data_IF_779373297633
#
_entry.id   IF_779373297633
#
_cell.length_a   1.000
_cell.length_b   1.000
_cell.length_c   1.000
_cell.angle_alpha   90.00
_cell.angle_beta   90.00
_cell.angle_gamma   90.00
#
_symmetry.space_group_name_H-M   'P 1'
#
loop_
_entity.id
_entity.type
_entity.pdbx_description
1 polymer ?
#
# COMPACT_ATOMS: atom_id res chain seq x y z
N UNK A 1 -20.10 14.86 -4.36
CA UNK A 1 -19.26 14.08 -3.74
C UNK A 1 -18.06 14.57 -2.77
N UNK A 2 -17.28 13.41 -1.99
CA UNK A 2 -16.58 14.22 -1.34
C UNK A 2 -15.57 15.45 -1.96
N UNK A 3 -14.71 15.02 -3.23
CA UNK A 3 -13.73 16.16 -3.74
C UNK A 3 -14.97 17.30 -4.33
N UNK A 4 -16.24 17.41 -4.78
CA UNK A 4 -16.93 18.42 -4.88
C UNK A 4 -17.12 19.10 -3.27
N UNK A 5 -17.40 19.03 -2.25
CA UNK A 5 -16.98 19.64 -1.25
C UNK A 5 -15.94 20.19 -0.92
N UNK A 6 -14.50 19.30 -0.84
CA UNK A 6 -13.91 19.84 -0.71
C UNK A 6 -13.35 21.15 -1.53
N UNK A 7 -13.66 21.24 -2.82
CA UNK A 7 -13.77 21.98 -3.83
C UNK A 7 -14.11 23.22 -3.11
N UNK A 8 -15.59 23.12 -2.93
CA UNK A 8 -16.42 24.16 -2.43
C UNK A 8 -15.63 24.84 -0.65
N UNK A 9 -15.90 23.92 0.15
CA UNK A 9 -14.94 24.86 1.36
C UNK A 9 -13.84 25.00 0.90
N UNK A 10 -12.75 24.96 0.16
CA UNK A 10 -11.40 25.10 0.26
C UNK A 10 -10.95 26.18 -0.51
N UNK A 11 -11.99 26.31 -1.14
CA UNK A 11 -11.61 27.55 -2.01
C UNK A 11 -12.51 28.90 -1.92
N UNK A 12 -13.77 28.44 -0.66
CA UNK A 12 -14.17 29.73 0.05
C UNK A 12 -12.82 29.84 1.08
N UNK A 13 -12.51 29.41 2.22
CA UNK A 13 -11.34 29.66 2.74
C UNK A 13 -10.04 30.06 2.32
N UNK A 14 -9.40 30.04 0.82
CA UNK A 14 -8.50 30.24 0.53
C UNK A 14 -8.84 30.51 -1.08
N UNK A 15 -9.01 31.73 -1.40
CA UNK A 15 -9.16 31.42 -2.85
C UNK A 15 -8.02 31.64 -4.01
N UNK A 16 -6.28 31.22 -3.25
CA UNK A 16 -5.45 30.75 -4.54
C UNK A 16 -5.25 29.12 -4.35
N UNK A 17 -6.25 28.83 -3.75
CA UNK A 17 -6.25 27.16 -3.45
C UNK A 17 -7.18 26.65 -4.77
N UNK A 18 -6.66 25.99 -5.51
CA UNK A 18 -7.63 25.43 -6.78
C UNK A 18 -7.56 24.17 -6.46
N UNK A 19 -8.97 23.55 -6.48
CA UNK A 19 -9.29 21.92 -6.76
C UNK A 19 -9.73 21.31 -7.83
N UNK A 20 -9.13 20.43 -8.77
CA UNK A 20 -8.73 20.01 -9.86
C UNK A 20 -10.08 19.20 -9.90
N UNK A 21 -10.88 19.18 -10.46
CA UNK A 21 -11.74 17.65 -10.30
C UNK A 21 -12.41 17.42 -11.67
N UNK A 22 -11.94 17.86 -12.68
CA UNK A 22 -12.56 17.99 -14.56
C UNK A 22 -10.98 18.43 -15.39
N UNK A 23 -10.57 17.13 -16.10
CA UNK A 23 -9.66 17.77 -16.90
C UNK A 23 -9.05 19.29 -17.06
N UNK A 24 -8.18 19.54 -17.04
CA UNK A 24 -7.52 21.33 -16.88
C UNK A 24 -6.43 21.27 -17.68
N UNK A 25 -6.42 22.39 -18.37
CA UNK A 25 -5.43 22.52 -19.40
C UNK A 25 -4.93 23.98 -19.03
N UNK A 26 -3.78 24.49 -19.12
CA UNK A 26 -2.96 25.88 -19.12
C UNK A 26 -1.19 25.32 -19.98
N UNK A 27 -1.41 26.45 -21.10
CA UNK A 27 -0.44 26.16 -21.97
C UNK A 27 0.32 24.79 -22.37
N UNK A 28 1.29 25.00 -21.97
CA UNK A 28 1.91 23.47 -22.52
C UNK A 28 1.72 22.22 -21.38
N UNK A 29 0.87 22.25 -20.55
CA UNK A 29 0.65 21.38 -19.58
C UNK A 29 -0.95 20.77 -19.22
N UNK A 30 -1.37 19.88 -18.66
CA UNK A 30 -2.77 19.46 -18.19
C UNK A 30 -2.80 18.46 -17.14
N UNK A 31 -3.80 18.69 -16.30
CA UNK A 31 -4.10 17.70 -15.16
C UNK A 31 -5.50 17.00 -15.15
N UNK A 32 -4.90 15.49 -15.63
CA UNK A 32 -5.70 14.83 -15.34
C UNK A 32 -6.14 14.19 -14.63
N UNK A 33 -7.46 14.07 -13.88
CA UNK A 33 -7.50 13.34 -12.90
C UNK A 33 -8.22 12.24 -12.54
N UNK A 34 -7.63 11.69 -11.41
CA UNK A 34 -7.86 9.80 -11.52
C UNK A 34 -9.03 9.59 -11.99
N UNK A 35 -10.52 10.17 -11.22
CA UNK A 35 -11.99 10.28 -11.41
C UNK A 35 -11.88 9.89 -13.43
N UNK A 36 -11.40 10.69 -14.01
CA UNK A 36 -11.50 10.47 -15.68
C UNK A 36 -10.53 10.15 -16.18
N UNK A 37 -9.63 9.45 -15.38
CA UNK A 37 -8.20 8.23 -16.28
C UNK A 37 -8.70 7.17 -17.12
N UNK A 38 -9.61 6.45 -16.66
CA UNK A 38 -10.53 5.35 -16.91
C UNK A 38 -11.95 5.80 -18.00
N UNK A 39 -12.06 6.93 -18.55
CA UNK A 39 -12.82 7.39 -19.09
C UNK A 39 -12.31 7.00 -20.41
N UNK A 40 -13.27 6.62 -21.38
CA UNK A 40 -12.68 6.09 -22.72
C UNK A 40 -12.30 7.76 -23.78
N UNK A 41 -10.92 7.60 -24.25
CA UNK A 41 -10.13 8.80 -24.85
C UNK A 41 -10.20 9.68 -23.84
N UNK A 42 -10.01 9.51 -22.70
CA UNK A 42 -9.64 10.49 -21.59
C UNK A 42 -7.96 10.95 -21.91
N UNK A 43 -7.16 10.12 -22.31
CA UNK A 43 -5.68 10.07 -22.67
C UNK A 43 -5.48 11.07 -24.46
N UNK A 44 -6.35 10.23 -24.88
CA UNK A 44 -5.83 10.24 -26.15
C UNK A 44 -6.98 11.75 -26.40
N UNK A 45 -7.76 12.45 -26.06
CA UNK A 45 -8.66 13.42 -26.14
C UNK A 45 -8.14 14.83 -25.73
N UNK A 46 -7.13 14.72 -24.82
CA UNK A 46 -6.13 15.74 -23.95
C UNK A 46 -5.28 16.28 -25.32
N UNK A 47 -5.63 17.79 -25.64
CA UNK A 47 -4.91 18.61 -26.29
C UNK A 47 -3.71 18.18 -26.56
N UNK A 48 -2.77 19.07 -27.44
CA UNK A 48 -1.63 18.74 -27.78
C UNK A 48 -0.62 19.44 -26.80
N UNK A 49 -0.30 19.05 -25.38
CA UNK A 49 0.63 19.55 -24.70
C UNK A 49 1.86 18.36 -24.02
N UNK A 50 2.57 19.32 -23.63
CA UNK A 50 4.01 18.59 -23.48
C UNK A 50 3.98 17.59 -21.99
N UNK A 51 3.40 18.50 -21.28
CA UNK A 51 3.70 17.71 -19.91
C UNK A 51 1.75 17.35 -19.44
N UNK A 52 2.03 16.42 -18.55
CA UNK A 52 1.01 15.85 -18.01
C UNK A 52 1.00 15.72 -16.55
N UNK A 53 0.04 16.30 -15.56
CA UNK A 53 -0.36 15.68 -14.03
C UNK A 53 -1.28 14.81 -14.10
N UNK A 54 -0.96 13.44 -13.12
CA UNK A 54 -2.22 12.51 -13.03
C UNK A 54 -1.76 11.66 -11.93
N UNK A 55 -2.74 10.87 -11.75
CA UNK A 55 -2.30 9.54 -10.80
C UNK A 55 -2.98 8.54 -11.60
N UNK A 56 -2.10 8.00 -11.78
CA UNK A 56 -1.76 6.53 -12.62
C UNK A 56 -0.64 5.55 -12.14
N UNK A 57 -1.60 4.34 -11.73
CA UNK A 57 -0.47 3.04 -10.94
C UNK A 57 0.46 2.56 -12.30
N UNK A 58 1.36 2.29 -12.48
CA UNK A 58 2.62 2.03 -13.32
C UNK A 58 2.79 0.44 -12.71
N UNK A 59 3.94 -0.25 -13.62
CA UNK A 59 4.24 -1.54 -13.29
C UNK A 59 5.29 -1.81 -12.17
N UNK A 60 5.19 -2.40 -11.48
CA UNK A 60 6.06 -3.22 -10.69
C UNK A 60 6.71 -4.99 -10.49
N UNK A 61 7.01 -5.45 -11.49
CA UNK A 61 7.19 -6.81 -11.39
C UNK A 61 7.61 -7.42 -10.18
N UNK A 62 7.07 -8.93 -10.13
CA UNK A 62 6.02 -9.08 -10.72
C UNK A 62 4.56 -8.93 -9.57
N UNK A 63 4.79 -7.97 -9.14
CA UNK A 63 3.52 -7.75 -8.02
C UNK A 63 2.75 -6.89 -8.22
N UNK A 64 2.80 -5.65 -9.42
CA UNK A 64 1.93 -5.08 -9.29
C UNK A 64 1.78 -4.78 -11.15
N UNK A 65 0.44 -5.17 -11.44
CA UNK A 65 0.25 -4.53 -12.88
C UNK A 65 0.02 -3.24 -12.61
N UNK A 66 0.21 -2.84 -14.29
CA UNK A 66 -0.52 -0.94 -14.69
C UNK A 66 -2.32 -1.34 -14.73
N UNK A 67 -2.80 -0.40 -14.23
CA UNK A 67 -3.56 -0.15 -14.24
C UNK A 67 -4.54 0.07 -15.62
N UNK A 68 -3.83 1.10 -16.60
CA UNK A 68 -4.30 1.35 -17.75
C UNK A 68 -2.84 1.10 -18.73
N UNK A 69 -2.66 0.73 -20.03
CA UNK A 69 -1.87 0.98 -21.11
C UNK A 69 -0.69 1.80 -20.68
N UNK A 70 0.17 1.95 -20.50
CA UNK A 70 1.03 3.25 -20.05
C UNK A 70 1.64 3.66 -21.54
N UNK A 71 1.78 2.95 -22.55
CA UNK A 71 1.89 3.66 -24.09
C UNK A 71 1.20 4.99 -24.45
N UNK A 72 -0.47 4.72 -23.90
CA UNK A 72 -0.80 5.68 -24.05
C UNK A 72 -0.75 6.98 -23.53
N UNK A 73 0.72 7.25 -22.63
CA UNK A 73 1.37 8.26 -22.09
C UNK A 73 2.84 8.49 -23.12
N UNK A 74 3.25 7.96 -24.09
CA UNK A 74 3.99 8.31 -24.82
C UNK A 74 3.74 9.55 -25.16
N UNK A 75 3.37 10.05 -25.70
CA UNK A 75 2.88 11.46 -26.55
C UNK A 75 2.91 12.71 -25.68
N UNK A 76 3.35 12.01 -24.47
CA UNK A 76 3.93 13.42 -23.57
C UNK A 76 5.52 13.70 -23.36
N UNK A 77 5.72 14.90 -23.14
CA UNK A 77 7.20 14.77 -22.75
C UNK A 77 7.60 14.02 -21.46
N UNK A 78 6.85 14.67 -20.08
CA UNK A 78 7.15 13.91 -19.02
C UNK A 78 5.59 13.75 -18.37
N UNK A 79 5.22 13.22 -17.78
CA UNK A 79 4.04 12.91 -16.95
C UNK A 79 4.39 12.35 -15.60
N UNK A 80 4.23 13.59 -15.17
CA UNK A 80 4.08 13.69 -13.55
C UNK A 80 3.09 12.68 -12.45
N UNK A 81 3.06 11.75 -12.04
CA UNK A 81 1.87 11.15 -11.59
C UNK A 81 2.11 10.69 -9.92
N UNK A 82 0.82 10.63 -9.03
CA UNK A 82 1.23 9.86 -8.06
C UNK A 82 0.43 8.24 -8.73
N UNK A 83 0.64 7.21 -7.70
CA UNK A 83 0.13 6.59 -6.85
C UNK A 83 1.29 5.67 -6.36
N UNK A 84 2.57 5.39 -6.86
CA UNK A 84 3.43 4.32 -6.56
C UNK A 84 4.23 5.48 -5.44
N UNK A 85 4.38 4.29 -4.70
CA UNK A 85 5.03 5.10 -3.38
C UNK A 85 6.51 5.23 -3.24
N UNK A 86 7.37 4.95 -3.85
CA UNK A 86 8.54 4.92 -4.35
C UNK A 86 9.44 5.61 -5.72
N UNK A 87 10.26 6.30 -5.39
CA UNK A 87 10.77 7.64 -6.70
C UNK A 87 11.04 6.49 -7.70
N UNK A 88 12.05 5.88 -7.10
CA UNK A 88 12.58 4.18 -7.76
C UNK A 88 12.02 3.43 -8.84
N UNK A 89 10.16 3.81 -8.87
CA UNK A 89 9.36 2.73 -9.68
C UNK A 89 9.00 4.14 -10.89
N UNK A 90 9.95 5.28 -11.07
CA UNK A 90 9.95 6.05 -12.46
C UNK A 90 9.83 5.20 -13.58
N UNK A 91 9.66 5.45 -14.64
CA UNK A 91 9.27 4.50 -16.05
C UNK A 91 8.98 5.17 -16.98
N UNK A 92 9.48 4.82 -18.00
CA UNK A 92 9.14 5.51 -19.43
C UNK A 92 9.66 6.68 -19.33
N UNK A 93 8.47 7.77 -19.60
CA UNK A 93 7.78 9.13 -19.54
C UNK A 93 7.72 9.79 -18.09
N UNK A 94 7.23 8.59 -17.64
CA UNK A 94 6.28 8.97 -15.95
C UNK A 94 7.19 9.01 -14.73
N UNK A 95 6.99 10.14 -14.15
CA UNK A 95 7.65 10.33 -12.85
C UNK A 95 7.22 10.14 -11.94
N UNK A 96 7.61 9.30 -11.08
CA UNK A 96 6.66 9.40 -9.24
C UNK A 96 6.97 10.01 -8.49
N UNK A 97 6.73 11.27 -8.00
CA UNK A 97 7.52 11.95 -6.68
C UNK A 97 7.46 10.91 -5.48
N UNK A 98 6.99 9.72 -5.30
CA UNK A 98 6.64 8.80 -4.16
C UNK A 98 6.13 9.61 -3.27
N UNK A 99 6.03 8.43 -1.89
CA UNK A 99 5.27 9.25 -0.94
C UNK A 99 6.11 10.26 0.02
N UNK A 100 5.81 11.18 0.55
CA UNK A 100 6.44 12.25 1.27
C UNK A 100 6.67 11.20 2.98
N UNK A 101 5.52 10.42 3.21
CA UNK A 101 6.44 9.45 4.32
C UNK A 101 5.92 8.00 4.10
N UNK A 102 6.46 7.21 5.01
CA UNK A 102 5.81 6.08 5.06
C UNK A 102 4.51 5.66 5.52
N UNK A 103 3.89 4.82 4.10
CA UNK A 103 2.53 4.30 4.31
C UNK A 103 1.93 3.00 5.10
N UNK A 104 3.16 2.43 5.39
CA UNK A 104 3.05 1.09 6.31
C UNK A 104 4.31 0.39 6.57
N UNK A 105 4.40 -0.02 7.57
CA UNK A 105 5.38 -0.77 8.59
C UNK A 105 6.55 -1.31 7.58
N UNK A 106 7.99 -0.78 7.53
CA UNK A 106 8.76 -1.49 6.55
C UNK A 106 9.84 -2.06 7.40
N UNK A 107 10.84 -2.98 6.76
CA UNK A 107 11.69 -3.52 7.23
C UNK A 107 13.47 -2.99 7.30
N UNK A 108 13.05 -2.13 6.35
CA UNK A 108 14.10 -1.34 6.31
C UNK A 108 13.75 0.47 6.20
N UNK A 109 14.81 1.22 6.36
CA UNK A 109 14.91 2.66 6.10
C UNK A 109 13.68 2.78 4.35
N UNK A 110 13.23 3.23 4.14
CA UNK A 110 12.89 3.75 2.80
C UNK A 110 12.82 5.09 2.19
N UNK A 111 13.16 5.63 0.90
CA UNK A 111 13.51 6.77 0.42
C UNK A 111 11.99 7.47 0.40
N UNK A 112 12.11 8.88 1.23
CA UNK A 112 10.65 9.12 1.26
C UNK A 112 11.22 10.62 0.39
N UNK A 113 9.98 11.53 -0.51
CA UNK A 113 10.72 12.75 -1.12
C UNK A 113 9.59 13.46 -1.66
N UNK A 114 9.64 14.31 -2.46
CA UNK A 114 9.03 15.37 -3.11
C UNK A 114 10.30 15.46 -5.00
N UNK A 115 9.46 16.23 -5.72
CA UNK A 115 9.89 16.64 -7.04
C UNK A 115 9.93 18.37 -6.84
N UNK A 116 10.92 19.35 -7.13
CA UNK A 116 10.82 19.84 -7.83
C UNK A 116 10.68 20.54 -9.10
N UNK A 117 10.10 21.06 -9.24
CA UNK A 117 9.83 21.04 -11.00
C UNK A 117 10.40 22.83 -11.31
N UNK A 118 11.21 23.20 -12.05
CA UNK A 118 11.38 24.46 -12.65
C UNK A 118 10.59 25.27 -13.35
N UNK A 119 10.68 26.08 -13.44
CA UNK A 119 9.80 26.83 -14.93
C UNK A 119 10.01 26.50 -15.95
N UNK A 120 11.34 25.89 -16.28
CA UNK A 120 11.64 25.12 -18.14
C UNK A 120 11.04 23.87 -17.74
N UNK A 121 10.45 23.00 -16.84
CA UNK A 121 10.55 22.04 -16.86
C UNK A 121 11.33 20.95 -16.30
N UNK A 122 12.58 21.46 -16.32
CA UNK A 122 13.35 20.33 -15.46
C UNK A 122 12.80 20.32 -14.48
N UNK A 123 13.43 18.80 -13.56
CA UNK A 123 13.05 18.50 -12.18
C UNK A 123 13.83 17.94 -11.58
N UNK A 124 13.84 17.95 -10.34
CA UNK A 124 14.85 17.04 -9.50
C UNK A 124 14.14 16.38 -7.91
N UNK A 125 14.34 15.23 -7.84
CA UNK A 125 13.79 14.43 -6.64
C UNK A 125 15.06 15.36 -5.41
N UNK A 126 14.23 15.24 -4.30
CA UNK A 126 14.74 15.86 -3.68
C UNK A 126 14.52 14.60 -1.86
N UNK A 127 15.16 13.94 -1.24
CA UNK A 127 14.88 12.98 -0.32
C UNK A 127 14.60 14.04 0.97
N UNK A 128 13.48 13.38 1.72
CA UNK A 128 12.95 13.87 3.38
C UNK A 128 13.72 13.45 4.49
N UNK A 129 13.90 13.73 5.15
CA UNK A 129 14.76 12.81 6.39
C UNK A 129 13.25 13.07 7.74
N UNK A 130 12.60 12.50 7.63
CA UNK A 130 11.28 12.67 8.02
C UNK A 130 11.03 10.87 9.07
N UNK A 131 10.36 10.72 10.18
CA UNK A 131 10.30 10.04 10.99
C UNK A 131 9.01 8.80 9.77
N UNK A 132 9.85 7.13 10.44
CA UNK A 132 9.52 6.69 9.35
C UNK A 132 8.36 5.14 10.51
N UNK A 133 8.09 4.70 9.60
CA UNK A 133 7.03 3.34 10.13
C UNK A 133 8.33 2.20 9.78
N UNK A 134 8.85 1.54 11.07
CA UNK A 134 9.47 0.69 10.78
C UNK A 134 8.91 -0.73 11.53
N UNK A 135 9.28 -1.89 11.55
CA UNK A 135 9.31 -3.23 11.32
C UNK A 135 10.23 -4.02 11.86
N UNK A 136 10.90 -4.68 13.23
CA UNK A 136 11.86 -4.90 13.75
C UNK A 136 11.60 -6.14 14.05
N UNK A 137 11.96 -7.54 13.69
CA UNK A 137 11.71 -8.43 14.33
C UNK A 137 12.98 -8.88 15.03
N UNK A 138 13.18 -9.16 16.78
CA UNK A 138 13.93 -9.16 17.38
C UNK A 138 13.67 -10.69 18.14
N UNK A 139 14.88 -11.50 18.78
CA UNK A 139 14.87 -12.25 19.77
C UNK A 139 14.05 -12.31 20.85
N UNK A 140 14.50 -11.41 21.48
CA UNK A 140 14.18 -10.91 23.21
C UNK A 140 13.57 -9.46 23.03
N UNK A 141 12.84 -9.64 24.33
CA UNK A 141 12.34 -7.98 24.57
C UNK A 141 13.34 -6.84 24.98
N UNK A 142 15.03 -7.30 25.15
CA UNK A 142 15.97 -6.39 25.87
C UNK A 142 16.26 -5.95 24.33
N UNK A 143 16.21 -6.07 23.16
CA UNK A 143 16.35 -5.78 22.01
C UNK A 143 15.42 -4.78 21.41
N UNK A 144 14.50 -4.07 22.10
CA UNK A 144 13.55 -2.91 21.92
C UNK A 144 13.81 -2.19 22.64
N UNK A 145 14.38 -1.11 21.49
CA UNK A 145 14.79 -0.05 21.76
C UNK A 145 13.88 0.87 22.01
N UNK A 146 13.19 2.06 22.09
CA UNK A 146 12.34 2.94 21.70
C UNK A 146 13.12 3.93 21.56
N UNK A 147 12.68 4.94 20.33
CA UNK A 147 13.37 5.77 19.60
C UNK A 147 12.33 6.92 19.82
N UNK A 148 12.63 7.94 19.60
CA UNK A 148 12.00 9.76 19.37
C UNK A 148 11.70 10.18 18.11
N UNK A 149 12.03 9.25 17.31
CA UNK A 149 12.17 9.72 15.62
C UNK A 149 10.92 9.00 14.99
N UNK A 150 11.50 7.25 14.82
CA UNK A 150 10.90 6.45 14.05
C UNK A 150 9.73 5.69 14.48
N UNK A 151 8.19 5.50 14.29
CA UNK A 151 7.55 4.64 15.28
C UNK A 151 7.98 3.10 14.72
N UNK A 152 7.78 2.60 15.60
CA UNK A 152 8.72 1.25 15.47
C UNK A 152 8.28 0.06 16.12
N UNK A 153 7.15 -1.15 15.12
CA UNK A 153 6.65 -1.69 15.56
C UNK A 153 7.43 -3.13 15.86
N UNK A 154 7.67 -3.99 17.36
CA UNK A 154 8.29 -5.08 17.22
C UNK A 154 7.90 -5.92 17.32
N UNK A 155 8.40 -6.96 16.65
CA UNK A 155 7.86 -8.86 16.71
C UNK A 155 8.97 -9.45 17.27
N UNK A 156 8.25 -9.62 17.86
CA UNK A 156 9.19 -11.01 19.22
C UNK A 156 8.38 -12.85 19.03
N UNK A 157 9.32 -13.46 18.44
CA UNK A 157 9.12 -14.81 18.20
C UNK A 157 9.22 -15.09 20.00
N UNK A 158 7.97 -15.79 19.91
CA UNK A 158 7.49 -16.35 21.72
C UNK A 158 6.01 -16.11 22.04
N UNK A 159 6.44 -16.20 23.77
CA UNK A 159 4.61 -16.11 23.86
C UNK A 159 4.13 -15.05 24.60
N UNK A 160 2.89 -14.70 24.99
CA UNK A 160 2.32 -13.03 25.03
C UNK A 160 3.05 -12.91 26.32
N UNK A 161 3.11 -13.68 27.03
CA UNK A 161 3.87 -13.81 28.54
C UNK A 161 5.16 -12.99 28.63
N UNK A 162 5.88 -13.05 27.50
CA UNK A 162 7.98 -12.48 27.13
C UNK A 162 7.59 -11.00 27.44
N UNK A 163 6.40 -10.42 26.90
CA UNK A 163 6.19 -9.06 26.18
C UNK A 163 5.69 -8.23 27.45
N UNK A 164 5.71 -8.80 28.97
CA UNK A 164 4.79 -8.59 29.63
C UNK A 164 5.20 -6.96 30.58
N UNK A 165 6.88 -7.37 30.60
CA UNK A 165 7.86 -6.53 30.72
C UNK A 165 8.29 -4.74 30.34
N UNK A 166 7.42 -4.93 29.06
CA UNK A 166 8.09 -3.86 27.92
C UNK A 166 7.04 -3.08 27.83
N UNK A 167 6.90 -1.77 28.37
CA UNK A 167 6.04 -0.53 28.00
C UNK A 167 5.51 -0.24 26.86
N UNK A 168 4.57 0.08 26.28
CA UNK A 168 3.95 0.99 24.96
C UNK A 168 4.42 2.17 25.22
N UNK A 169 4.80 3.22 24.04
CA UNK A 169 4.60 4.46 23.97
C UNK A 169 4.22 4.51 22.93
N UNK A 170 4.38 5.93 22.54
CA UNK A 170 3.45 6.43 21.13
C UNK A 170 4.49 6.11 19.83
N UNK A 171 5.97 5.65 20.02
CA UNK A 171 6.35 5.50 19.22
C UNK A 171 6.89 3.86 19.14
N UNK A 172 6.45 3.57 20.03
CA UNK A 172 6.81 2.22 19.84
C UNK A 172 5.62 0.74 20.24
N UNK A 173 5.43 0.06 19.35
CA UNK A 173 4.13 -0.93 19.41
C UNK A 173 4.95 -2.46 19.65
N UNK A 174 4.22 -3.52 19.96
CA UNK A 174 5.36 -4.82 20.20
C UNK A 174 4.14 -5.79 19.87
N UNK A 175 4.26 -6.85 19.42
CA UNK A 175 3.42 -7.86 18.43
C UNK A 175 4.13 -9.17 18.55
N UNK A 176 3.35 -10.41 19.01
CA UNK A 176 3.76 -11.32 19.39
C UNK A 176 3.73 -12.26 17.81
N UNK A 177 5.21 -12.81 17.23
CA UNK A 177 4.68 -13.18 15.96
C UNK A 177 5.03 -14.98 16.82
N UNK A 178 4.11 -16.09 15.93
CA UNK A 178 4.20 -17.65 16.09
C UNK A 178 5.40 -17.62 15.58
N UNK A 179 6.00 -18.72 16.00
CA UNK A 179 7.68 -18.82 15.17
C UNK A 179 6.61 -19.79 14.01
N UNK A 180 6.83 -19.82 12.62
CA UNK A 180 6.35 -20.92 11.75
C UNK A 180 7.15 -21.98 12.08
N UNK A 181 6.18 -23.02 12.82
CA UNK A 181 6.49 -24.40 12.91
C UNK A 181 6.99 -24.54 11.03
N UNK A 182 8.06 -25.37 11.11
CA UNK A 182 7.83 -26.00 9.53
C UNK A 182 7.45 -27.28 9.57
N UNK A 183 5.88 -26.98 10.43
CA UNK A 183 5.14 -28.42 9.54
C UNK A 183 4.56 -27.49 8.27
N UNK A 184 5.50 -28.10 7.38
CA UNK A 184 5.00 -28.31 6.14
C UNK A 184 3.42 -28.87 5.72
N UNK A 185 2.54 -28.32 5.91
CA UNK A 185 1.01 -28.59 4.95
C UNK A 185 1.80 -29.94 4.52
N UNK A 186 1.08 -31.12 4.15
CA UNK A 186 0.98 -32.11 3.04
C UNK A 186 0.06 -32.12 2.68
N UNK A 187 -0.81 -30.99 1.89
CA UNK A 187 -1.85 -31.07 1.18
C UNK A 187 -1.37 -32.29 0.18
N UNK A 188 -2.20 -33.17 0.09
CA UNK A 188 -2.74 -34.67 -1.20
C UNK A 188 -3.79 -33.54 -2.12
N UNK A 189 -3.81 -33.93 -3.30
CA UNK A 189 -4.40 -33.30 -4.15
C UNK A 189 -6.15 -33.93 -4.31
N UNK A 190 -5.96 -34.88 -3.45
CA UNK A 190 -7.20 -36.00 -3.20
C UNK A 190 -8.10 -35.43 -2.33
N UNK A 191 -7.27 -34.52 -1.53
CA UNK A 191 -8.02 -33.62 0.25
C UNK A 191 -9.44 -33.73 -0.12
N UNK A 192 -9.90 -33.19 0.29
CA UNK A 192 -11.09 -32.73 0.19
C UNK A 192 -10.86 -31.24 1.61
N UNK A 193 -11.60 -29.64 1.27
CA UNK A 193 -11.55 -28.54 1.88
C UNK A 193 -11.77 -28.61 3.18
N UNK A 194 -12.30 -29.72 3.63
CA UNK A 194 -12.44 -29.66 5.09
C UNK A 194 -11.39 -30.61 5.66
N UNK A 195 -11.12 -31.33 4.81
CA UNK A 195 -9.72 -32.20 5.57
C UNK A 195 -8.66 -31.29 5.19
N UNK A 196 -8.43 -30.56 4.00
CA UNK A 196 -6.95 -29.43 4.01
C UNK A 196 -6.86 -28.20 5.28
N UNK A 197 -8.69 -28.06 5.73
CA UNK A 197 -8.78 -26.99 6.77
C UNK A 197 -8.13 -27.85 8.24
N UNK A 198 -8.85 -29.09 8.58
CA UNK A 198 -8.79 -29.86 9.49
C UNK A 198 -7.17 -29.43 9.83
N UNK A 199 -6.19 -30.05 9.02
CA UNK A 199 -5.03 -30.39 8.72
C UNK A 199 -4.13 -28.65 8.89
N UNK A 200 -4.62 -27.47 8.24
CA UNK A 200 -3.78 -26.39 8.68
C UNK A 200 -4.84 -26.11 10.29
N UNK A 201 -5.69 -26.10 10.99
CA UNK A 201 -6.13 -26.64 12.39
C UNK A 201 -5.42 -27.06 13.47
N UNK A 202 -5.18 -28.11 13.00
CA UNK A 202 -4.45 -28.73 13.72
C UNK A 202 -2.64 -28.79 13.75
N UNK A 203 -2.16 -28.38 12.27
CA UNK A 203 -0.60 -28.51 12.42
C UNK A 203 -0.32 -26.91 12.28
N UNK A 204 -0.88 -25.58 12.17
CA UNK A 204 -0.41 -24.85 11.86
C UNK A 204 -1.10 -23.91 12.78
N UNK A 205 -2.03 -23.93 13.38
CA UNK A 205 -2.94 -23.52 14.87
C UNK A 205 -2.80 -24.13 15.98
N UNK A 206 -2.23 -25.61 16.05
CA UNK A 206 -2.25 -26.38 17.09
C UNK A 206 -3.01 -26.12 17.78
N UNK A 207 -4.36 -25.96 17.33
CA UNK A 207 -5.46 -26.26 18.02
C UNK A 207 -5.55 -28.07 18.61
N UNK A 208 -6.53 -28.25 19.61
CA UNK A 208 -7.01 -29.15 20.27
C UNK A 208 -7.86 -29.14 19.49
N UNK A 209 -8.16 -30.81 19.43
CA UNK A 209 -8.46 -31.73 18.22
C UNK A 209 -10.11 -31.69 18.57
N UNK A 210 -10.72 -31.53 19.65
CA UNK A 210 -12.51 -30.91 20.02
C UNK A 210 -12.70 -29.33 19.21
N UNK A 211 -11.89 -28.28 19.17
CA UNK A 211 -11.68 -27.58 18.91
C UNK A 211 -11.75 -27.35 17.22
N UNK A 212 -10.94 -27.98 16.68
CA UNK A 212 -10.90 -28.69 15.13
C UNK A 212 -11.96 -29.16 14.75
N UNK A 213 -12.65 -30.41 15.09
CA UNK A 213 -13.91 -30.87 14.96
C UNK A 213 -15.14 -30.12 15.16
N UNK A 214 -14.95 -29.11 16.07
CA UNK A 214 -16.25 -27.91 16.06
C UNK A 214 -15.94 -26.83 14.99
N UNK A 215 -14.96 -26.00 14.55
CA UNK A 215 -14.45 -25.77 13.74
C UNK A 215 -15.42 -26.14 12.02
N UNK A 216 -14.92 -27.18 12.25
CA UNK A 216 -15.39 -27.97 10.65
C UNK A 216 -16.71 -28.46 10.77
N UNK A 217 -17.33 -28.60 11.84
CA UNK A 217 -18.66 -29.05 11.67
C UNK A 217 -19.40 -27.64 11.43
N UNK A 218 -18.68 -26.44 11.71
CA UNK A 218 -19.44 -25.24 11.47
C UNK A 218 -19.11 -24.61 10.44
N UNK A 219 -18.16 -25.36 9.81
CA UNK A 219 -17.92 -24.67 8.41
C UNK A 219 -18.58 -25.62 7.08
N UNK A 220 -18.55 -27.26 7.73
CA UNK A 220 -19.18 -28.55 6.58
C UNK A 220 -21.14 -27.66 6.85
N UNK A 221 -21.36 -27.51 7.61
CA UNK A 221 -23.23 -26.71 7.84
C UNK A 221 -23.43 -25.88 7.40
N UNK A 222 -22.46 -24.56 6.97
CA UNK A 222 -22.48 -23.04 6.46
C UNK A 222 -22.11 -23.41 4.26
N UNK A 223 -21.11 -24.27 4.35
CA UNK A 223 -20.91 -24.93 3.10
C UNK A 223 -22.51 -25.99 2.36
N UNK A 224 -22.76 -26.50 2.92
CA UNK A 224 -24.11 -27.12 2.46
C UNK A 224 -25.02 -26.44 2.35
N UNK A 225 -25.34 -25.05 3.05
CA UNK A 225 -26.66 -23.84 3.34
C UNK A 225 -26.30 -23.36 1.76
N UNK A 226 -25.11 -23.32 1.52
CA UNK A 226 -24.94 -22.09 0.35
C UNK A 226 -25.05 -22.43 -0.60
N UNK A 227 -24.89 -24.04 -0.62
CA UNK A 227 -25.59 -24.83 -2.44
C UNK A 227 -26.47 -25.24 -2.87
N UNK A 228 -27.41 -24.95 -1.14
CA UNK A 228 -28.80 -25.23 -1.35
C UNK A 228 -29.98 -23.84 -1.79
N UNK A 229 -29.39 -22.75 -1.94
CA UNK A 229 -29.74 -21.64 -2.41
C UNK A 229 -29.20 -20.95 -4.44
#
# INVERSE_FOLDING_TARGET
TFFTNLKRVTEELNPKVKVITETFYLHDWAILPYADLHKKGSIEDIDDVDYLFTHVRGEIPPHVSPEVDLERFDRFKIVFAGDLHAHENTQRNIVYPGSPMTTSFHRNIVKTGYLLIEDDWSWKWHEFDLPQLLRKTVSSTEEMVQTEWHHTIYEVEGDVSDLSGVKNSDLLDKKVIKRKTEATLILDKEMTIEEELAEYLSYILELEEQKVKKIIGVFSDNSRKANME
#
